data_IF_317849244793
#
_entry.id   IF_317849244793
#
_cell.length_a   1.000
_cell.length_b   1.000
_cell.length_c   1.000
_cell.angle_alpha   90.00
_cell.angle_beta   90.00
_cell.angle_gamma   90.00
#
_symmetry.space_group_name_H-M   'P 1'
#
loop_
_entity.id
_entity.type
_entity.pdbx_description
1 polymer ?
#
# COMPACT_ATOMS: atom_id res chain seq x y z
N UNK A 1 44.39 -54.32 -45.56
CA UNK A 1 44.59 -53.37 -44.92
C UNK A 1 43.81 -52.33 -44.50
N UNK A 2 44.09 -51.67 -43.58
CA UNK A 2 43.19 -51.35 -42.64
C UNK A 2 42.04 -50.49 -43.01
N UNK A 3 40.83 -50.81 -42.49
CA UNK A 3 39.32 -49.81 -42.64
C UNK A 3 39.55 -49.53 -41.25
N UNK A 4 39.49 -47.47 -41.06
CA UNK A 4 39.95 -46.82 -39.50
C UNK A 4 38.54 -46.65 -39.83
N UNK A 5 37.15 -46.56 -39.29
CA UNK A 5 35.95 -45.79 -38.58
C UNK A 5 36.49 -44.97 -37.62
N UNK A 6 36.39 -43.50 -38.18
CA UNK A 6 36.48 -42.69 -37.30
C UNK A 6 35.12 -41.88 -36.66
N UNK A 7 35.25 -42.51 -35.39
CA UNK A 7 34.00 -42.00 -34.58
C UNK A 7 33.92 -40.60 -33.95
N UNK A 8 33.38 -40.15 -34.63
CA UNK A 8 33.07 -38.44 -34.10
C UNK A 8 31.84 -38.30 -33.15
N UNK A 9 32.62 -38.34 -31.72
CA UNK A 9 32.23 -37.90 -30.70
C UNK A 9 31.34 -36.49 -30.48
N UNK A 10 29.69 -36.23 -31.18
CA UNK A 10 29.56 -34.75 -30.70
C UNK A 10 29.22 -34.82 -29.82
N UNK A 11 30.07 -33.15 -29.27
CA UNK A 11 29.44 -32.93 -27.48
C UNK A 11 28.68 -31.60 -28.09
N UNK A 12 27.40 -32.30 -27.31
CA UNK A 12 26.07 -31.04 -27.83
C UNK A 12 25.58 -30.36 -26.10
N UNK A 13 27.12 -29.49 -25.84
CA UNK A 13 26.52 -28.24 -24.80
C UNK A 13 25.47 -27.82 -25.13
N UNK A 14 24.61 -28.44 -24.27
CA UNK A 14 22.65 -28.00 -24.14
C UNK A 14 23.19 -26.59 -22.93
N UNK A 15 23.11 -25.68 -24.04
CA UNK A 15 23.00 -24.18 -23.52
C UNK A 15 21.89 -24.22 -22.94
N UNK A 16 21.43 -24.52 -21.45
CA UNK A 16 20.14 -24.24 -20.78
C UNK A 16 20.06 -22.54 -20.47
N UNK A 17 18.92 -22.30 -21.30
CA UNK A 17 18.93 -20.88 -21.00
C UNK A 17 18.23 -20.44 -19.50
N UNK A 18 18.72 -20.14 -18.34
CA UNK A 18 17.80 -19.74 -17.63
C UNK A 18 17.14 -18.51 -18.11
N UNK A 19 15.61 -18.80 -18.30
CA UNK A 19 14.72 -17.68 -18.27
C UNK A 19 14.78 -17.00 -16.81
N UNK A 20 15.54 -16.42 -16.69
CA UNK A 20 15.26 -15.73 -15.46
C UNK A 20 14.35 -14.61 -15.94
N UNK A 21 12.33 -14.99 -15.05
CA UNK A 21 11.58 -14.11 -15.24
C UNK A 21 12.11 -13.20 -13.75
N UNK A 22 12.56 -11.98 -14.90
CA UNK A 22 12.57 -11.14 -14.09
C UNK A 22 11.39 -10.14 -13.23
N UNK A 23 10.53 -10.63 -12.01
CA UNK A 23 9.66 -10.65 -11.10
C UNK A 23 10.98 -9.35 -10.63
N UNK A 24 10.09 -7.90 -10.90
CA UNK A 24 10.50 -6.71 -9.98
C UNK A 24 10.62 -7.23 -8.47
N UNK A 25 11.94 -7.71 -7.79
CA UNK A 25 12.29 -8.20 -6.47
C UNK A 25 12.47 -6.84 -5.90
N UNK A 26 10.74 -6.66 -5.12
CA UNK A 26 10.56 -5.75 -4.58
C UNK A 26 11.29 -6.08 -2.81
N UNK A 27 11.90 -4.99 -1.91
CA UNK A 27 12.49 -5.24 -0.35
C UNK A 27 11.31 -4.83 0.25
N UNK A 28 10.36 -4.36 -0.04
CA UNK A 28 9.09 -4.01 1.47
C UNK A 28 7.79 -3.53 0.68
N UNK A 29 7.11 -3.86 1.93
CA UNK A 29 5.93 -3.39 1.66
C UNK A 29 5.39 -2.16 2.22
N UNK A 30 4.42 -1.46 1.92
CA UNK A 30 4.01 0.08 2.34
C UNK A 30 2.31 -0.70 2.56
N UNK A 31 2.04 -0.07 3.69
CA UNK A 31 0.33 -0.50 3.59
C UNK A 31 0.11 1.59 4.10
N UNK A 32 -0.32 1.65 2.73
CA UNK A 32 -0.45 3.09 2.50
C UNK A 32 -2.18 3.54 2.87
N UNK A 33 -2.26 4.18 4.14
CA UNK A 33 -3.51 4.58 4.78
C UNK A 33 -3.65 5.83 4.22
N UNK A 34 -5.57 6.22 3.60
CA UNK A 34 -5.61 7.73 3.26
C UNK A 34 -6.74 8.29 4.35
N UNK A 35 -6.60 9.54 4.64
CA UNK A 35 -7.10 9.91 5.04
C UNK A 35 -8.41 10.92 4.50
N UNK A 36 -9.88 10.33 4.58
CA UNK A 36 -10.79 10.75 3.78
C UNK A 36 -11.27 12.34 3.66
N UNK A 37 -11.43 12.78 4.49
CA UNK A 37 -11.70 13.96 4.32
C UNK A 37 -10.39 15.00 3.54
N UNK A 38 -9.46 14.88 3.72
CA UNK A 38 -8.25 15.27 2.91
C UNK A 38 -8.07 14.72 1.64
N UNK A 39 -8.25 13.41 1.25
CA UNK A 39 -8.83 12.43 -0.33
C UNK A 39 -9.69 13.01 -1.02
N UNK A 40 -10.93 14.01 0.01
CA UNK A 40 -12.16 14.38 -0.70
C UNK A 40 -11.97 15.94 -0.79
N UNK A 41 -10.97 16.46 -0.16
CA UNK A 41 -10.99 17.97 -0.94
C UNK A 41 -10.89 18.22 -2.16
N UNK A 42 -9.73 17.37 -2.69
CA UNK A 42 -8.96 17.75 -3.94
C UNK A 42 -10.36 16.81 -5.35
N UNK A 43 -11.14 16.16 -4.78
CA UNK A 43 -12.15 15.14 -5.68
C UNK A 43 -13.67 14.79 -4.94
N UNK A 44 -14.29 14.89 -6.14
CA UNK A 44 -15.95 14.81 -5.45
C UNK A 44 -15.44 12.91 -4.89
N UNK A 45 -15.81 13.20 -3.76
CA UNK A 45 -16.14 11.72 -3.09
C UNK A 45 -17.18 11.30 -3.45
N UNK A 46 -17.40 10.02 -3.68
CA UNK A 46 -18.24 9.04 -4.32
C UNK A 46 -19.15 8.57 -3.03
N UNK A 47 -18.47 8.11 -2.09
CA UNK A 47 -18.91 7.79 -0.75
C UNK A 47 -19.27 8.18 0.12
N UNK A 48 -20.92 8.58 0.68
CA UNK A 48 -21.48 9.26 1.85
C UNK A 48 -22.14 7.82 2.28
N UNK A 49 -22.40 8.40 4.23
CA UNK A 49 -21.23 9.51 4.38
C UNK A 49 -19.58 9.25 4.35
N UNK A 50 -18.79 10.53 4.26
CA UNK A 50 -17.25 10.26 4.15
C UNK A 50 -16.86 9.46 5.54
N UNK A 51 -15.81 7.92 5.61
CA UNK A 51 -15.94 7.20 6.53
C UNK A 51 -14.66 8.53 7.17
N UNK A 52 -15.13 8.40 8.72
CA UNK A 52 -14.34 9.37 10.04
C UNK A 52 -13.08 8.52 10.68
N UNK A 53 -12.61 7.27 9.82
CA UNK A 53 -11.42 6.77 9.80
C UNK A 53 -9.73 6.56 8.74
N UNK A 54 -9.21 6.42 9.13
CA UNK A 54 -8.21 5.69 8.15
C UNK A 54 -9.11 5.07 7.27
N UNK A 55 -8.72 4.63 5.68
CA UNK A 55 -9.10 3.38 5.07
C UNK A 55 -7.80 3.16 4.21
N UNK A 56 -7.88 1.95 3.49
CA UNK A 56 -6.69 1.67 2.98
C UNK A 56 -6.61 2.32 1.68
N UNK A 57 -5.88 2.84 1.38
CA UNK A 57 -5.18 3.15 -0.31
C UNK A 57 -4.90 2.06 -1.25
N UNK A 58 -3.77 1.41 -0.29
CA UNK A 58 -2.75 0.30 -1.22
C UNK A 58 -2.27 -0.21 -0.09
N UNK A 59 -1.46 -1.94 -0.39
CA UNK A 59 -0.60 -2.41 -0.13
C UNK A 59 0.28 -2.43 -0.69
N UNK A 60 1.82 -1.65 -0.99
CA UNK A 60 1.96 -1.40 -2.30
C UNK A 60 3.76 -1.95 -1.85
N UNK A 61 4.16 -2.98 -2.91
CA UNK A 61 5.49 -3.22 -2.88
C UNK A 61 6.49 -2.57 -3.70
N UNK A 62 7.67 -2.16 -3.03
CA UNK A 62 8.49 -1.28 -2.82
C UNK A 62 9.98 -1.43 -2.72
N UNK A 63 10.31 -0.34 -3.07
CA UNK A 63 12.11 -0.67 -2.81
C UNK A 63 12.99 0.44 -2.11
N UNK A 64 14.14 0.76 -1.42
CA UNK A 64 14.09 1.36 -0.82
C UNK A 64 14.36 2.26 -1.29
N UNK A 65 15.18 2.74 -2.61
CA UNK A 65 14.96 3.78 -3.88
C UNK A 65 13.78 4.15 -4.68
N UNK A 66 12.58 3.43 -4.60
CA UNK A 66 11.23 3.96 -5.43
C UNK A 66 10.25 3.63 -4.32
N UNK A 67 9.51 4.94 -4.23
CA UNK A 67 8.04 4.75 -3.37
C UNK A 67 7.16 3.24 -4.12
N UNK A 68 7.40 2.95 -4.93
CA UNK A 68 6.44 2.19 -5.22
C UNK A 68 6.80 0.96 -6.36
N UNK A 69 6.32 0.34 -6.73
CA UNK A 69 6.74 -0.34 -7.96
C UNK A 69 5.30 -0.63 -8.94
N UNK A 70 5.22 -0.26 -10.00
CA UNK A 70 4.08 -0.33 -11.33
C UNK A 70 4.56 -1.93 -11.62
N UNK A 71 3.48 -2.82 -11.60
CA UNK A 71 3.53 -4.26 -12.44
C UNK A 71 3.47 -4.19 -14.10
N UNK A 72 4.89 -4.50 -14.79
CA UNK A 72 4.49 -4.61 -16.03
C UNK A 72 4.30 -5.79 -16.54
N UNK A 73 3.49 -6.78 -15.26
CA UNK A 73 3.49 -8.44 -15.78
C UNK A 73 2.35 -8.78 -14.18
N UNK A 74 2.43 -9.94 -13.94
CA UNK A 74 1.33 -10.85 -13.21
C UNK A 74 0.50 -11.11 -13.55
N UNK A 75 -0.84 -12.15 -13.05
CA UNK A 75 -2.14 -12.22 -12.76
C UNK A 75 -3.25 -11.06 -12.57
N UNK A 76 -4.31 -10.78 -13.51
CA UNK A 76 -5.11 -9.94 -13.91
C UNK A 76 -5.99 -10.02 -12.71
N UNK A 77 -6.44 -9.05 -12.13
CA UNK A 77 -7.36 -9.12 -10.82
C UNK A 77 -8.78 -10.09 -11.12
N UNK A 78 -9.12 -10.95 -10.29
CA UNK A 78 -10.23 -12.02 -10.74
C UNK A 78 -11.27 -11.86 -9.16
N UNK A 79 -12.33 -11.53 -9.93
CA UNK A 79 -13.73 -11.71 -8.69
C UNK A 79 -14.07 -13.07 -8.11
N UNK A 80 -14.34 -14.14 -8.98
CA UNK A 80 -14.42 -15.27 -9.30
C UNK A 80 -13.39 -15.88 -8.36
N UNK A 81 -11.77 -15.87 -7.87
CA UNK A 81 -11.10 -16.25 -7.52
C UNK A 81 -11.55 -16.95 -5.96
N UNK A 82 -11.61 -17.99 -5.86
CA UNK A 82 -12.16 -19.27 -4.45
C UNK A 82 -11.39 -18.41 -3.47
N UNK A 83 -12.67 -17.81 -2.04
CA UNK A 83 -11.79 -17.01 -1.17
C UNK A 83 -11.88 -15.66 -1.44
N UNK A 84 -11.91 -14.89 -2.37
CA UNK A 84 -12.32 -13.75 -2.73
C UNK A 84 -13.76 -12.98 -1.77
N UNK A 85 -14.45 -13.71 -2.75
CA UNK A 85 -15.84 -13.65 -2.14
C UNK A 85 -16.27 -12.82 -0.30
N UNK A 86 -15.44 -13.46 0.35
CA UNK A 86 -15.27 -13.82 2.07
C UNK A 86 -14.79 -12.81 2.34
N UNK A 87 -14.27 -11.94 1.67
CA UNK A 87 -12.92 -10.89 2.09
C UNK A 87 -13.73 -9.42 1.83
N UNK A 88 -14.93 -9.45 0.98
CA UNK A 88 -15.47 -8.22 0.48
C UNK A 88 -16.49 -7.37 1.08
N UNK A 89 -16.72 -7.84 2.39
CA UNK A 89 -17.59 -6.75 3.68
C UNK A 89 -16.47 -6.25 4.55
N UNK A 90 -15.22 -6.65 4.84
CA UNK A 90 -14.20 -6.39 5.10
C UNK A 90 -13.34 -5.30 4.13
N UNK A 91 -13.13 -5.47 3.04
CA UNK A 91 -13.06 -4.34 1.54
C UNK A 91 -13.88 -3.26 1.76
N UNK A 92 -15.24 -3.93 1.99
CA UNK A 92 -15.90 -2.51 1.63
C UNK A 92 -16.18 -1.49 2.57
N UNK A 93 -15.68 -2.07 3.76
CA UNK A 93 -15.76 -1.32 4.88
C UNK A 93 -13.92 -0.82 5.34
N UNK A 94 -12.99 -1.19 4.94
CA UNK A 94 -11.47 -0.97 5.47
C UNK A 94 -11.16 0.12 3.94
N UNK A 95 -11.37 -0.56 3.12
CA UNK A 95 -10.62 -0.31 1.70
C UNK A 95 -11.71 0.01 0.52
N UNK A 96 -12.74 1.23 1.12
CA UNK A 96 -13.76 1.44 -0.05
C UNK A 96 -12.83 2.08 -0.85
N UNK A 97 -13.39 2.51 -2.11
CA UNK A 97 -13.32 3.63 -2.95
C UNK A 97 -14.00 4.80 -2.62
N UNK A 98 -13.38 5.77 -1.98
CA UNK A 98 -13.99 7.06 -1.40
C UNK A 98 -14.09 8.35 -2.73
N UNK A 99 -13.62 7.37 -4.02
CA UNK A 99 -13.76 8.48 -5.16
C UNK A 99 -15.19 7.90 -5.66
N UNK A 100 -15.64 8.60 -6.59
CA UNK A 100 -16.71 8.41 -7.97
C UNK A 100 -16.19 6.86 -8.36
N UNK A 101 -17.04 5.84 -8.40
CA UNK A 101 -17.05 4.30 -8.95
C UNK A 101 -17.23 3.33 -8.27
N UNK A 102 -16.86 2.43 -8.45
CA UNK A 102 -17.36 0.98 -7.70
C UNK A 102 -16.24 0.66 -6.34
N UNK A 103 -16.11 0.50 -5.40
CA UNK A 103 -15.15 -0.38 -4.85
C UNK A 103 -14.24 -1.58 -5.24
N UNK A 104 -15.06 -2.26 -6.15
CA UNK A 104 -14.71 -3.18 -7.24
C UNK A 104 -13.28 -2.78 -8.35
N UNK A 105 -13.99 -1.35 -8.76
CA UNK A 105 -13.22 -1.40 -9.61
C UNK A 105 -11.67 -0.21 -9.24
N UNK A 106 -11.59 -0.61 -7.98
CA UNK A 106 -10.77 0.03 -7.24
C UNK A 106 -9.88 -0.88 -7.13
N UNK A 107 -10.17 -1.89 -6.05
CA UNK A 107 -9.27 -3.21 -6.23
C UNK A 107 -8.59 -3.35 -6.68
N UNK A 108 -9.55 -3.77 -8.31
CA UNK A 108 -8.65 -4.45 -9.49
C UNK A 108 -7.72 -3.75 -9.68
N UNK A 109 -7.84 -1.86 -10.00
CA UNK A 109 -6.36 -0.93 -9.67
C UNK A 109 -5.75 -1.39 -9.32
N UNK A 110 -5.51 -1.40 -7.82
CA UNK A 110 -4.84 -1.50 -6.69
C UNK A 110 -4.18 -3.28 -6.98
N UNK A 111 -4.70 -4.26 -6.98
CA UNK A 111 -4.57 -5.39 -7.61
C UNK A 111 -3.40 -5.37 -9.04
N UNK A 112 -4.12 -4.89 -10.07
CA UNK A 112 -3.67 -5.08 -11.67
C UNK A 112 -1.62 -4.17 -11.47
N UNK A 113 -1.68 -2.40 -10.56
CA UNK A 113 -0.79 -1.57 -10.79
C UNK A 113 0.42 -1.91 -9.75
N UNK A 114 -0.42 -3.23 -8.46
CA UNK A 114 0.73 -3.21 -7.37
C UNK A 114 0.32 -4.47 -6.69
N UNK A 115 -0.11 -5.55 -6.61
CA UNK A 115 -0.91 -6.26 -6.06
C UNK A 115 -0.26 -7.51 -6.51
N UNK A 116 0.17 -7.50 -8.15
CA UNK A 116 0.48 -8.58 -9.20
C UNK A 116 2.17 -8.69 -8.68
N UNK A 117 2.84 -7.35 -8.44
CA UNK A 117 4.55 -7.22 -8.37
C UNK A 117 4.99 -7.95 -7.10
N UNK A 118 4.17 -8.94 -6.45
CA UNK A 118 4.41 -9.29 -4.93
C UNK A 118 3.82 -11.18 -5.04
N UNK A 119 2.70 -11.01 -6.65
CA UNK A 119 2.53 -12.17 -6.93
C UNK A 119 3.42 -14.05 -6.51
N UNK A 120 4.46 -13.55 -6.49
CA UNK A 120 5.78 -14.74 -5.93
C UNK A 120 5.13 -15.03 -4.21
N UNK A 121 5.11 -14.11 -3.52
CA UNK A 121 5.08 -14.08 -2.16
C UNK A 121 3.27 -14.16 -1.59
N UNK A 122 2.50 -13.32 -2.20
CA UNK A 122 1.22 -13.46 -1.91
C UNK A 122 0.64 -13.57 -3.11
N UNK A 123 -0.55 -14.86 -3.09
CA UNK A 123 -1.44 -14.48 -4.61
C UNK A 123 -2.65 -13.55 -4.00
N UNK A 124 -3.14 -13.40 -5.24
CA UNK A 124 -4.69 -12.15 -4.87
C UNK A 124 -5.43 -12.26 -3.09
N UNK A 125 -6.02 -12.77 -3.31
CA UNK A 125 -6.49 -13.66 -1.85
C UNK A 125 -5.68 -13.20 -0.61
N UNK A 126 -4.35 -13.68 -0.70
CA UNK A 126 -3.49 -13.58 0.31
C UNK A 126 -3.07 -12.07 0.25
N UNK A 127 -3.06 -11.21 -1.25
CA UNK A 127 -2.82 -9.95 -0.69
C UNK A 127 -3.73 -9.19 0.03
N UNK A 128 -4.86 -9.15 -0.28
CA UNK A 128 -6.08 -8.45 0.27
C UNK A 128 -6.14 -8.88 1.72
N UNK A 129 -6.27 -10.15 2.16
CA UNK A 129 -6.27 -10.35 3.37
C UNK A 129 -5.15 -9.74 4.31
N UNK A 130 -3.46 -9.89 3.56
CA UNK A 130 -2.23 -9.07 4.58
C UNK A 130 -2.58 -7.81 4.72
N UNK A 131 -3.25 -7.46 3.77
CA UNK A 131 -3.71 -5.51 4.05
C UNK A 131 -4.52 -5.58 4.56
N UNK A 132 -5.34 -6.11 4.93
CA UNK A 132 -6.91 -6.41 6.05
C UNK A 132 -6.34 -6.70 7.46
N UNK A 133 -5.48 -7.43 7.50
CA UNK A 133 -5.08 -8.26 8.94
C UNK A 133 -4.00 -6.83 9.05
N UNK A 134 -3.16 -6.47 8.31
CA UNK A 134 -2.42 -4.95 9.08
C UNK A 134 -3.24 -4.50 9.79
N UNK A 135 -3.94 -3.29 8.78
CA UNK A 135 -5.10 -2.28 8.93
C UNK A 135 -6.39 -3.10 10.41
N UNK A 136 -6.81 -4.06 10.47
CA UNK A 136 -7.50 -4.29 11.74
C UNK A 136 -6.45 -4.71 12.87
N UNK A 137 -5.37 -4.52 12.90
CA UNK A 137 -4.53 -4.87 14.29
C UNK A 137 -4.44 -3.83 14.49
N UNK A 138 -5.06 -3.73 16.03
CA UNK A 138 -5.45 -2.68 17.22
C UNK A 138 -4.10 -1.49 16.89
N UNK A 139 -3.06 -2.53 17.09
CA UNK A 139 -1.53 -2.03 17.55
C UNK A 139 -1.09 -1.08 16.21
N UNK A 140 -1.75 -0.83 15.01
CA UNK A 140 -1.81 -0.52 13.70
C UNK A 140 -3.11 1.00 13.74
N UNK A 141 -3.72 1.18 14.33
CA UNK A 141 -4.87 1.80 14.64
C UNK A 141 -4.75 3.39 14.66
N UNK A 142 -4.40 3.79 13.19
CA UNK A 142 -3.30 5.18 13.25
C UNK A 142 -4.52 6.31 14.13
N UNK A 143 -5.91 6.26 14.11
CA UNK A 143 -6.90 7.40 14.34
C UNK A 143 -6.75 7.37 16.00
N UNK A 144 -6.61 6.12 16.36
CA UNK A 144 -6.91 5.50 18.03
C UNK A 144 -5.02 6.20 18.62
N UNK A 145 -4.16 5.93 17.84
CA UNK A 145 -2.87 6.20 18.82
C UNK A 145 -2.77 7.73 18.46
N UNK A 146 -3.44 8.44 17.50
CA UNK A 146 -2.87 9.68 17.33
C UNK A 146 -4.05 10.29 18.28
N UNK A 147 -5.37 10.14 18.30
CA UNK A 147 -6.35 10.03 19.53
C UNK A 147 -6.12 10.00 21.06
N UNK A 148 -5.03 9.23 21.17
CA UNK A 148 -4.42 8.85 22.50
C UNK A 148 -3.69 9.92 22.94
N UNK A 149 -2.86 10.30 21.92
CA UNK A 149 -1.40 11.30 21.98
C UNK A 149 -1.89 12.59 22.37
N UNK A 150 -3.41 13.16 21.86
CA UNK A 150 -3.80 14.55 21.50
C UNK A 150 -3.97 15.28 20.05
N UNK A 151 -3.56 14.21 19.28
CA UNK A 151 -3.14 14.74 18.17
C UNK A 151 -4.13 14.65 17.04
N UNK A 152 -5.58 14.02 17.21
CA UNK A 152 -6.02 13.72 16.20
C UNK A 152 -6.57 14.97 15.15
N UNK A 153 -7.52 14.61 14.21
CA UNK A 153 -7.86 15.84 13.31
C UNK A 153 -8.37 17.05 14.53
N UNK A 154 -8.16 18.46 13.68
CA UNK A 154 -8.36 19.35 14.24
C UNK A 154 -8.90 20.38 13.24
N UNK A 155 -8.32 20.42 11.99
CA UNK A 155 -8.98 20.84 11.21
C UNK A 155 -8.24 22.24 10.72
N UNK A 156 -8.05 22.91 11.76
CA UNK A 156 -7.46 24.50 11.13
C UNK A 156 -5.72 24.86 12.22
N UNK A 157 -5.63 23.87 13.05
CA UNK A 157 -4.32 23.85 13.69
C UNK A 157 -3.16 23.24 13.18
N UNK A 158 -2.20 23.25 12.84
CA UNK A 158 -1.16 22.96 12.47
C UNK A 158 -0.33 21.91 13.23
N UNK A 159 -0.16 20.99 12.93
CA UNK A 159 0.61 19.85 13.34
C UNK A 159 2.23 19.62 13.16
N UNK A 160 3.04 19.56 14.55
CA UNK A 160 4.30 19.65 13.75
C UNK A 160 4.74 18.42 13.36
N UNK A 161 5.49 17.92 12.42
CA UNK A 161 6.06 16.95 11.75
C UNK A 161 6.39 15.48 12.46
N UNK A 162 7.25 15.85 13.47
CA UNK A 162 7.91 15.17 14.04
C UNK A 162 7.06 14.99 15.41
N UNK A 163 6.37 15.52 15.68
CA UNK A 163 5.74 15.11 16.58
C UNK A 163 4.30 14.15 16.09
N UNK A 164 3.62 14.07 15.06
CA UNK A 164 3.32 12.86 14.87
C UNK A 164 4.18 11.83 14.09
N UNK A 165 5.00 12.20 13.49
CA UNK A 165 6.08 10.57 13.36
C UNK A 165 6.16 10.27 14.83
N UNK A 166 6.41 10.53 16.05
CA UNK A 166 7.34 10.44 17.48
C UNK A 166 5.86 9.30 17.98
N UNK A 167 4.73 10.31 17.67
CA UNK A 167 3.57 9.33 18.43
C UNK A 167 3.16 8.14 17.72
N UNK A 168 3.28 8.31 16.23
CA UNK A 168 3.11 6.66 15.85
C UNK A 168 4.18 5.77 15.95
N UNK A 169 5.57 5.88 16.55
CA UNK A 169 6.94 5.63 16.32
C UNK A 169 6.59 4.92 17.77
N UNK A 170 6.10 5.57 19.09
CA UNK A 170 6.12 5.48 20.31
C UNK A 170 4.99 3.84 20.42
N UNK A 171 4.13 4.20 19.73
CA UNK A 171 2.76 2.93 19.08
C UNK A 171 3.42 1.62 18.71
N UNK A 172 4.01 2.02 17.47
CA UNK A 172 4.30 0.64 16.58
C UNK A 172 5.68 0.47 16.37
N UNK A 173 6.84 0.84 17.57
CA UNK A 173 7.96 0.93 17.24
C UNK A 173 8.59 1.22 15.74
N UNK A 174 8.06 2.00 15.24
CA UNK A 174 8.88 1.79 14.31
C UNK A 174 8.31 3.51 13.37
N UNK A 175 9.46 4.47 12.52
CA UNK A 175 9.33 5.67 11.49
C UNK A 175 8.02 5.30 10.49
N UNK A 176 6.65 5.68 11.03
CA UNK A 176 5.81 5.96 9.48
C UNK A 176 6.47 6.85 8.49
N UNK A 177 5.52 6.36 7.55
CA UNK A 177 5.98 7.67 6.16
C UNK A 177 4.52 8.79 6.47
N UNK A 178 4.62 10.09 6.62
CA UNK A 178 3.80 10.94 6.73
C UNK A 178 3.79 11.77 4.95
N UNK A 179 2.52 11.76 4.40
CA UNK A 179 2.27 11.84 3.48
C UNK A 179 1.28 12.82 3.50
N UNK A 180 1.52 14.28 2.59
CA UNK A 180 0.63 15.25 2.60
C UNK A 180 0.68 15.57 1.16
N UNK A 181 -0.81 16.38 1.08
CA UNK A 181 -1.46 17.06 -0.30
C UNK A 181 -1.71 18.68 -0.32
N UNK A 182 -2.04 19.02 -0.89
CA UNK A 182 -2.50 20.29 -0.85
C UNK A 182 -4.04 20.46 -1.38
N UNK A 183 -4.53 21.09 -0.03
CA UNK A 183 -6.05 21.65 0.06
C UNK A 183 -6.21 22.79 -0.95
N UNK A 184 -6.95 21.96 -1.99
CA UNK A 184 -7.38 22.89 -3.20
C UNK A 184 -8.14 23.85 -2.79
N UNK A 185 -9.06 24.55 -2.06
CA UNK A 185 -9.95 25.32 -1.41
C UNK A 185 -8.92 26.02 -0.80
N UNK A 186 -8.30 25.46 0.25
CA UNK A 186 -7.61 26.66 1.40
C UNK A 186 -6.23 26.74 0.96
N UNK A 187 -5.60 26.33 0.16
CA UNK A 187 -4.14 26.20 -0.38
C UNK A 187 -3.03 26.16 0.65
N UNK A 188 -3.73 25.49 1.87
CA UNK A 188 -2.64 24.69 3.19
C UNK A 188 -2.23 22.97 2.60
N UNK A 189 -1.18 22.71 3.35
CA UNK A 189 -0.76 21.55 2.83
C UNK A 189 -1.35 20.70 3.94
N UNK A 190 -1.82 19.47 3.68
CA UNK A 190 -2.31 18.50 5.19
C UNK A 190 -2.33 16.93 4.62
N UNK A 191 -2.20 16.52 6.17
CA UNK A 191 -2.28 15.17 6.08
C UNK A 191 -3.17 14.08 5.29
N UNK A 192 -2.55 13.50 4.16
CA UNK A 192 -3.42 12.94 3.27
C UNK A 192 -3.15 11.44 3.87
N UNK A 193 -2.01 10.87 3.89
CA UNK A 193 -2.25 9.39 4.11
C UNK A 193 -0.56 9.28 5.02
N UNK A 194 -1.11 8.32 6.02
CA UNK A 194 0.13 7.56 6.77
C UNK A 194 0.41 6.34 6.06
N UNK A 195 1.84 5.91 6.38
CA UNK A 195 2.52 4.74 5.49
C UNK A 195 2.47 4.18 6.78
N UNK A 196 2.71 2.57 7.07
CA UNK A 196 3.19 1.61 7.68
C UNK A 196 4.22 0.70 6.77
N UNK A 197 5.51 0.28 7.10
CA UNK A 197 6.07 -0.22 6.02
C UNK A 197 6.19 -1.72 6.96
N UNK A 198 6.51 -2.88 6.07
CA UNK A 198 6.74 -3.73 6.15
C UNK A 198 7.89 -4.98 5.96
N UNK A 199 8.20 -5.58 6.53
CA UNK A 199 9.24 -6.65 5.43
C UNK A 199 8.28 -7.15 4.16
N UNK A 200 9.14 -7.76 3.58
CA UNK A 200 8.49 -8.68 2.62
C UNK A 200 7.75 -10.00 2.95
N UNK A 201 7.70 -10.39 4.05
CA UNK A 201 7.04 -11.24 4.92
C UNK A 201 5.57 -10.82 5.40
N UNK A 202 5.41 -9.17 4.92
CA UNK A 202 4.00 -8.54 4.64
C UNK A 202 3.47 -8.41 6.57
N UNK A 203 4.67 -8.62 7.71
CA UNK A 203 3.75 -9.04 8.86
C UNK A 203 5.26 -8.35 9.91
N UNK A 204 6.37 -8.18 9.48
CA UNK A 204 7.17 -7.33 10.18
C UNK A 204 7.48 -6.22 10.11
N UNK A 205 7.55 -5.42 11.15
CA UNK A 205 7.14 -3.99 11.03
C UNK A 205 8.49 -3.50 10.96
N UNK A 206 8.88 -2.94 9.49
CA UNK A 206 10.13 -1.78 9.58
C UNK A 206 9.83 -0.39 9.67
N UNK A 207 10.68 0.71 9.68
CA UNK A 207 11.12 2.07 9.44
C UNK A 207 10.72 2.13 7.91
N UNK A 208 10.07 3.14 7.37
CA UNK A 208 9.51 4.06 6.37
C UNK A 208 10.79 4.73 5.50
N UNK A 209 10.93 4.01 4.59
CA UNK A 209 12.11 5.02 3.72
C UNK A 209 11.42 6.09 3.62
N UNK A 210 9.99 6.49 3.05
CA UNK A 210 9.85 7.92 2.15
C UNK A 210 9.01 8.50 2.86
N UNK A 211 9.05 10.33 2.80
CA UNK A 211 7.63 10.43 3.59
C UNK A 211 7.45 12.20 2.64
N UNK A 212 6.67 12.66 2.82
CA UNK A 212 6.68 13.96 1.92
C UNK A 212 6.17 15.46 2.51
N UNK A 213 5.56 15.09 3.56
CA UNK A 213 5.10 16.43 4.25
C UNK A 213 5.76 16.92 4.97
N UNK A 214 5.85 18.52 4.99
CA UNK A 214 6.69 19.06 5.33
C UNK A 214 6.73 19.66 6.95
N UNK A 215 7.56 20.69 7.23
CA UNK A 215 7.59 20.44 8.92
C UNK A 215 6.45 20.71 9.70
N UNK A 216 5.45 21.22 9.12
CA UNK A 216 4.38 21.62 9.42
C UNK A 216 3.00 21.52 8.56
N UNK A 217 1.66 20.61 8.85
CA UNK A 217 0.52 20.51 8.06
C UNK A 217 -0.43 20.50 8.77
N UNK A 218 -1.65 20.71 8.18
CA UNK A 218 -2.99 20.42 8.73
C UNK A 218 -3.68 18.97 8.88
N UNK A 219 -4.33 18.80 10.27
CA UNK A 219 -4.90 17.12 10.13
C UNK A 219 -6.08 17.62 9.84
N UNK A 220 -7.21 17.48 9.15
CA UNK A 220 -8.55 18.05 8.55
C UNK A 220 -9.18 16.86 9.03
N UNK A 221 -10.26 18.05 9.52
CA UNK A 221 -12.07 17.08 10.32
C UNK A 221 -12.31 16.61 9.25
N UNK A 222 -13.28 15.24 9.27
CA UNK A 222 -14.75 15.26 8.66
C UNK A 222 -15.40 16.82 8.73
N UNK A 223 -15.09 17.28 7.78
CA UNK A 223 -16.84 17.91 6.79
C UNK A 223 -17.62 16.81 6.99
N UNK A 224 -18.96 17.21 8.42
CA UNK A 224 -20.26 16.74 7.70
C UNK A 224 -20.61 17.60 6.25
N UNK A 225 -20.51 17.18 5.67
CA UNK A 225 -21.73 17.26 4.45
C UNK A 225 -22.61 16.77 4.04
#
# INVERSE_FOLDING_TARGET
MAHTHLILLSLSLSLSTLIFSVNAQFELFQLVQQWPPATCTNVHCGQLPTPTRFTIHGLWPANYTKPYLVCSGGTKFSETIQGFSALKPALVYYWPNLKKGSHKSFWRKEWDKHGACSENVFNQVQYFQTALNIRTNPKYDLLAILNAANLGPTGNIFRQYHVIENAIKAATGKKPGLRCNTNQNTKQTQLHEIVLCFDKDGATIIDCPFANCPKQFVFSITTLL
#
